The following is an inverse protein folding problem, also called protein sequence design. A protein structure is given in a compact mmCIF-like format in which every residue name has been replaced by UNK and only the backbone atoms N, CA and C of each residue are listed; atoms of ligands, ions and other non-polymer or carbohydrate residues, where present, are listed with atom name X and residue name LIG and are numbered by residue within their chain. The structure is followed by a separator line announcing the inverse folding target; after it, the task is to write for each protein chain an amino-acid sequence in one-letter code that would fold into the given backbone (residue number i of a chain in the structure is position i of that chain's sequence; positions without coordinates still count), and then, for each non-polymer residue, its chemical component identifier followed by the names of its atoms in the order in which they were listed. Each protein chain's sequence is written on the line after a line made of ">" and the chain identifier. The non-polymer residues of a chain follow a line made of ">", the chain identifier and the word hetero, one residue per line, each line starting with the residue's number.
data_IF_468701216369
#
_entry.id   IF_468701216369
#
_cell.length_a   1.000
_cell.length_b   1.000
_cell.length_c   1.000
_cell.angle_alpha   90.00
_cell.angle_beta   90.00
_cell.angle_gamma   90.00
#
_symmetry.space_group_name_H-M   'P 1'
#
loop_
_entity.id
_entity.type
_entity.pdbx_description
1 polymer ?
#
# COMPACT_ATOMS: atom_id res chain seq x y z
N UNK A 1 -9.76 30.94 -13.93
CA UNK A 1 -7.91 31.58 -13.75
C UNK A 1 -7.49 31.14 -12.45
N UNK A 2 -7.46 30.26 -11.96
CA UNK A 2 -6.08 29.93 -10.29
C UNK A 2 -5.54 28.89 -10.97
N UNK A 3 -4.32 29.31 -10.71
CA UNK A 3 -2.78 28.58 -11.23
C UNK A 3 -2.92 27.92 -9.79
N UNK A 4 -2.59 26.47 -9.63
CA UNK A 4 -2.18 25.92 -8.31
C UNK A 4 -1.05 25.60 -8.77
N UNK A 5 0.23 26.41 -7.93
CA UNK A 5 1.53 26.50 -7.83
C UNK A 5 1.67 24.89 -7.98
N UNK A 6 2.27 24.23 -8.81
CA UNK A 6 2.63 22.70 -8.56
C UNK A 6 4.52 23.41 -8.41
N UNK A 7 4.75 22.87 -7.47
CA UNK A 7 6.03 23.27 -6.98
C UNK A 7 6.72 21.65 -7.52
N UNK A 8 7.75 22.17 -8.78
CA UNK A 8 8.11 20.60 -9.20
C UNK A 8 9.46 20.50 -7.81
N UNK A 9 9.52 19.72 -7.09
CA UNK A 9 10.54 18.81 -6.50
C UNK A 9 11.38 18.17 -6.68
N UNK A 10 12.57 18.46 -7.49
CA UNK A 10 13.54 17.57 -7.58
C UNK A 10 14.45 16.92 -7.10
N UNK A 11 14.83 15.84 -7.24
CA UNK A 11 15.06 14.18 -6.48
C UNK A 11 16.38 14.74 -5.44
N UNK A 12 15.87 15.27 -4.32
CA UNK A 12 16.87 15.09 -2.90
C UNK A 12 16.02 14.08 -1.74
N UNK A 13 16.99 13.34 -1.33
CA UNK A 13 16.28 12.33 -0.56
C UNK A 13 16.03 13.20 0.64
N UNK A 14 14.50 13.00 1.17
CA UNK A 14 14.21 13.25 1.95
C UNK A 14 14.90 13.33 3.43
N UNK A 15 14.90 14.52 4.36
CA UNK A 15 15.06 14.16 5.66
C UNK A 15 14.17 13.99 6.50
N UNK A 16 14.17 12.97 7.48
CA UNK A 16 13.19 12.29 8.21
C UNK A 16 11.72 13.12 8.21
N UNK A 17 11.86 13.90 8.90
CA UNK A 17 10.63 15.20 8.98
C UNK A 17 9.62 15.04 7.39
N UNK A 18 10.53 15.31 6.66
CA UNK A 18 9.77 15.82 4.90
C UNK A 18 9.31 14.15 4.72
N UNK A 19 9.59 13.25 4.98
CA UNK A 19 8.90 12.38 4.61
C UNK A 19 7.39 11.66 5.58
N UNK A 20 7.45 12.08 6.53
CA UNK A 20 6.21 11.98 7.73
C UNK A 20 5.10 13.04 6.42
N UNK A 21 5.46 13.85 6.30
CA UNK A 21 4.32 14.79 5.42
C UNK A 21 3.67 14.23 3.61
N UNK A 22 4.53 13.48 3.12
CA UNK A 22 4.52 12.94 1.98
C UNK A 22 3.49 11.06 2.39
N UNK A 23 3.35 10.92 3.87
CA UNK A 23 2.76 9.21 4.24
C UNK A 23 1.57 10.07 4.69
N UNK A 24 1.14 11.15 5.10
CA UNK A 24 -0.08 11.28 5.71
C UNK A 24 -1.35 11.06 5.22
N UNK A 25 -1.89 10.91 5.83
CA UNK A 25 -3.65 10.35 5.24
C UNK A 25 -4.69 11.98 5.32
N UNK A 26 -4.81 12.25 3.60
CA UNK A 26 -5.48 13.70 3.59
C UNK A 26 -6.63 13.28 3.48
N UNK A 27 -7.45 13.80 4.12
CA UNK A 27 -9.15 13.34 4.36
C UNK A 27 -9.78 14.53 3.06
N UNK A 28 -8.92 15.80 2.83
CA UNK A 28 -9.20 16.43 2.10
C UNK A 28 -9.16 16.48 0.81
N UNK A 29 -8.16 15.68 0.68
CA UNK A 29 -7.58 15.20 -0.54
C UNK A 29 -8.52 14.11 -1.24
N UNK A 30 -8.88 12.79 0.00
CA UNK A 30 -9.84 11.73 -0.42
C UNK A 30 -11.13 12.73 -1.33
N UNK A 31 -11.68 13.21 -0.50
CA UNK A 31 -13.03 13.97 -0.51
C UNK A 31 -13.13 14.40 -2.06
N UNK A 32 -11.68 15.00 -2.64
CA UNK A 32 -11.68 15.60 -3.68
C UNK A 32 -11.46 14.85 -4.98
N UNK A 33 -10.71 13.90 -4.80
CA UNK A 33 -10.07 12.34 -5.60
C UNK A 33 -10.52 11.81 -5.76
N UNK A 34 -11.41 11.14 -4.30
CA UNK A 34 -11.30 10.18 -4.34
C UNK A 34 -10.56 9.02 -3.27
N UNK A 35 -10.91 7.73 -3.20
CA UNK A 35 -9.85 6.99 -2.48
C UNK A 35 -8.83 6.25 -2.93
N UNK A 36 -9.36 5.58 -4.01
CA UNK A 36 -7.97 5.31 -5.45
C UNK A 36 -6.88 5.78 -5.77
N UNK A 37 -7.53 7.07 -5.56
CA UNK A 37 -6.45 8.38 -6.38
C UNK A 37 -5.63 8.90 -5.44
N UNK A 38 -5.96 9.07 -4.42
CA UNK A 38 -5.56 9.25 -3.26
C UNK A 38 -4.46 8.49 -2.58
N UNK A 39 -4.92 6.98 -2.65
CA UNK A 39 -3.71 6.07 -2.22
C UNK A 39 -2.75 6.21 -3.46
N UNK A 40 -2.88 6.17 -4.61
CA UNK A 40 -1.95 6.31 -5.98
C UNK A 40 -1.42 7.35 -6.29
N UNK A 41 -1.96 8.56 -5.39
CA UNK A 41 -0.94 9.63 -5.11
C UNK A 41 0.23 9.69 -3.97
N UNK A 42 -0.28 8.85 -3.11
CA UNK A 42 0.72 8.53 -1.87
C UNK A 42 1.28 7.57 -1.92
N UNK A 43 1.17 6.04 -3.07
CA UNK A 43 2.09 5.72 -2.93
C UNK A 43 3.58 6.11 -4.57
N UNK A 44 3.01 6.61 -5.34
CA UNK A 44 3.73 7.12 -6.45
C UNK A 44 4.27 8.14 -5.78
N UNK A 45 4.52 9.21 -5.09
CA UNK A 45 5.20 9.81 -3.77
C UNK A 45 6.23 9.51 -3.19
N UNK A 46 5.57 8.60 -2.47
CA UNK A 46 6.74 7.42 -1.78
C UNK A 46 7.43 6.73 -2.50
N UNK A 47 7.71 7.07 -3.60
CA UNK A 47 8.93 6.34 -4.68
C UNK A 47 8.32 4.95 -5.26
N UNK A 48 6.87 4.70 -4.65
CA UNK A 48 6.33 3.45 -5.22
C UNK A 48 5.89 3.34 -6.56
N UNK A 49 4.90 2.25 -6.59
CA UNK A 49 4.54 2.01 -8.28
C UNK A 49 3.26 1.37 -7.89
N UNK A 50 2.14 1.61 -8.79
CA UNK A 50 0.59 1.46 -8.43
C UNK A 50 -0.13 1.22 -10.40
N UNK A 51 -1.14 0.02 -10.37
CA UNK A 51 -1.77 -0.45 -11.34
C UNK A 51 -3.43 -0.29 -10.85
N UNK A 52 -3.91 1.04 -11.73
CA UNK A 52 -5.50 0.42 -12.12
C UNK A 52 -5.65 -0.47 -12.84
N UNK A 53 -7.40 -0.80 -12.19
CA UNK A 53 -8.05 -2.33 -12.93
C UNK A 53 -8.14 -2.05 -14.19
N UNK A 54 -8.54 -0.93 -14.69
CA UNK A 54 -9.13 -0.35 -16.19
C UNK A 54 -8.05 0.41 -17.07
N UNK A 55 -6.60 0.42 -16.51
CA UNK A 55 -5.54 0.97 -17.28
C UNK A 55 -4.50 0.09 -16.96
N UNK A 56 -4.09 -0.37 -18.18
CA UNK A 56 -3.22 -0.81 -18.92
C UNK A 56 -1.90 -0.52 -18.42
N UNK A 57 -1.60 0.88 -18.60
CA UNK A 57 0.03 1.48 -17.75
C UNK A 57 -0.05 1.41 -16.25
N UNK A 58 0.96 1.34 -16.30
CA UNK A 58 1.62 1.34 -14.54
C UNK A 58 2.06 2.80 -14.49
N UNK A 59 2.06 3.26 -13.05
CA UNK A 59 2.29 4.68 -12.84
C UNK A 59 3.50 4.20 -11.57
N UNK A 60 4.72 5.12 -12.07
CA UNK A 60 5.94 5.52 -11.00
C UNK A 60 6.15 7.29 -11.22
N UNK A 61 5.50 7.71 -12.14
CA UNK A 61 5.99 9.37 -11.63
C UNK A 61 4.51 9.72 -11.53
N UNK A 62 4.59 10.57 -10.68
CA UNK A 62 3.54 11.58 -9.97
C UNK A 62 2.59 12.72 -10.81
N UNK A 63 3.70 13.21 -11.89
CA UNK A 63 2.99 13.98 -13.32
C UNK A 63 2.46 12.82 -14.02
N UNK A 64 2.78 11.94 -14.94
CA UNK A 64 1.94 11.27 -15.73
C UNK A 64 0.88 10.87 -14.74
N UNK A 65 0.69 10.42 -13.44
CA UNK A 65 -0.34 9.55 -12.92
C UNK A 65 -1.02 10.66 -12.99
N UNK A 66 -0.94 11.84 -12.12
CA UNK A 66 -1.81 12.93 -12.45
C UNK A 66 -2.41 13.76 -13.78
N UNK A 67 -1.85 13.58 -15.36
CA UNK A 67 -2.14 13.97 -16.28
C UNK A 67 -3.06 12.53 -17.05
N UNK A 68 -2.51 11.66 -16.43
CA UNK A 68 -3.56 10.56 -17.19
C UNK A 68 -5.28 10.26 -16.21
N UNK A 69 -4.90 10.83 -14.85
CA UNK A 69 -6.26 10.69 -14.61
C UNK A 69 -7.00 12.26 -14.95
N UNK A 70 -6.23 12.95 -14.87
CA UNK A 70 -7.05 14.05 -14.88
C UNK A 70 -8.21 14.35 -16.50
N UNK A 71 -7.98 13.43 -17.22
CA UNK A 71 -8.42 12.90 -18.52
C UNK A 71 -9.78 12.32 -18.40
N UNK A 72 -9.91 11.58 -17.02
CA UNK A 72 -10.84 10.56 -16.75
C UNK A 72 -12.37 11.85 -15.75
N UNK A 73 -13.19 11.07 -16.61
CA UNK A 73 -14.39 11.63 -15.78
C UNK A 73 -15.59 10.72 -14.75
N UNK A 74 -14.84 10.91 -13.42
CA UNK A 74 -15.17 9.34 -12.81
C UNK A 74 -16.82 8.98 -12.33
N UNK A 75 -17.85 10.43 -13.05
CA UNK A 75 -18.75 9.75 -13.52
C UNK A 75 -19.36 9.04 -14.35
N UNK A 76 -18.82 8.55 -15.60
CA UNK A 76 -18.59 7.99 -16.57
C UNK A 76 -17.91 6.55 -15.71
N UNK A 77 -19.04 5.16 -15.95
CA UNK A 77 -18.63 3.99 -15.53
C UNK A 77 -17.07 3.32 -15.97
N UNK A 78 -17.16 3.99 -17.26
CA UNK A 78 -15.69 3.07 -18.09
C UNK A 78 -14.81 4.21 -17.38
N UNK A 79 -14.81 5.24 -17.29
CA UNK A 79 -13.25 6.23 -16.51
C UNK A 79 -13.23 6.16 -15.05
N UNK A 80 -13.84 5.57 -14.49
CA UNK A 80 -14.11 5.12 -12.95
C UNK A 80 -12.93 3.85 -12.95
N UNK A 81 -11.86 4.85 -12.75
CA UNK A 81 -10.74 3.61 -11.94
C UNK A 81 -10.69 3.06 -10.73
N UNK A 82 -10.23 1.90 -10.82
CA UNK A 82 -10.16 1.61 -9.14
C UNK A 82 -8.47 1.03 -9.06
N UNK A 83 -8.10 1.22 -7.98
CA UNK A 83 -6.35 0.63 -7.84
C UNK A 83 -6.54 -1.03 -7.51
N UNK A 84 -5.69 -1.40 -8.05
CA UNK A 84 -5.69 -2.97 -8.42
C UNK A 84 -4.20 -3.60 -7.44
N UNK A 85 -3.32 -2.82 -7.96
CA UNK A 85 -2.02 -2.88 -7.54
C UNK A 85 -1.05 -1.97 -6.93
N UNK A 86 -0.40 -2.23 -5.53
CA UNK A 86 0.36 -1.56 -5.11
C UNK A 86 1.75 -2.04 -5.09
N UNK A 87 2.82 -1.56 -5.26
CA UNK A 87 4.15 -2.21 -5.56
C UNK A 87 5.30 -1.02 -4.97
N UNK A 88 5.49 -1.43 -3.76
CA UNK A 88 6.50 -0.35 -3.23
C UNK A 88 7.95 -0.85 -2.86
N UNK A 89 8.84 -0.78 -3.23
CA UNK A 89 10.09 -1.07 -3.25
C UNK A 89 11.24 -0.15 -2.96
N UNK A 90 11.80 -0.08 -1.97
CA UNK A 90 12.30 1.02 -1.64
C UNK A 90 11.97 2.15 -1.20
N UNK A 91 10.74 2.09 -1.05
CA UNK A 91 9.72 2.83 -0.56
C UNK A 91 9.84 3.48 0.50
N UNK A 92 9.45 4.93 0.59
CA UNK A 92 9.18 5.76 2.30
C UNK A 92 8.14 5.54 2.80
N UNK A 93 7.20 4.40 2.13
CA UNK A 93 6.02 4.06 2.98
C UNK A 93 5.93 4.27 4.38
N UNK A 94 5.31 4.17 5.36
CA UNK A 94 5.26 4.37 6.73
C UNK A 94 3.64 3.21 7.51
N UNK A 95 3.67 2.61 8.50
CA UNK A 95 2.85 2.13 8.53
C UNK A 95 1.14 2.69 9.25
N UNK A 96 1.45 4.26 9.33
CA UNK A 96 -0.01 4.88 9.51
C UNK A 96 -0.05 5.46 7.80
N UNK A 97 0.66 5.51 6.99
CA UNK A 97 0.38 5.58 5.56
C UNK A 97 -0.79 4.86 4.93
N UNK A 98 -0.46 3.63 5.94
CA UNK A 98 -1.82 2.36 5.40
C UNK A 98 -3.24 2.73 5.68
N UNK A 99 -3.50 3.72 6.15
CA UNK A 99 -4.74 4.50 6.55
C UNK A 99 -5.14 4.95 4.85
N UNK A 100 -4.55 4.55 3.87
CA UNK A 100 -5.14 4.86 2.66
C UNK A 100 -5.61 3.64 1.87
N UNK A 101 -5.64 2.55 2.94
CA UNK A 101 -6.31 1.40 2.92
C UNK A 101 -7.86 1.52 2.77
N UNK A 102 -8.35 2.34 3.40
CA UNK A 102 -9.61 2.88 3.66
C UNK A 102 -10.33 3.09 2.16
N UNK A 103 -11.36 2.47 2.08
CA UNK A 103 -12.15 2.10 1.15
C UNK A 103 -11.52 1.79 -0.57
N UNK A 104 -10.20 1.26 -0.61
CA UNK A 104 -10.20 0.63 -1.87
C UNK A 104 -10.85 -0.42 -1.76
N UNK A 105 -12.01 -0.82 -2.42
CA UNK A 105 -12.68 -2.11 -2.74
C UNK A 105 -12.10 -2.66 -3.91
N UNK A 106 -11.02 -2.67 -4.79
CA UNK A 106 -10.55 -3.49 -5.98
C UNK A 106 -9.34 -3.84 -5.72
N UNK A 107 -8.59 -3.64 -4.44
CA UNK A 107 -6.95 -3.97 -4.39
C UNK A 107 -6.74 -5.20 -4.03
N UNK A 108 -6.06 -5.74 -5.19
CA UNK A 108 -6.13 -7.14 -4.87
C UNK A 108 -4.46 -7.30 -4.58
N UNK A 109 -3.60 -7.20 -5.05
CA UNK A 109 -1.93 -7.39 -4.86
C UNK A 109 -1.20 -6.01 -4.20
N UNK A 110 -0.60 -6.43 -3.09
CA UNK A 110 0.02 -5.43 -2.55
C UNK A 110 1.55 -5.91 -2.17
N UNK A 111 2.65 -5.22 -2.68
CA UNK A 111 4.34 -5.79 -2.68
C UNK A 111 4.95 -4.53 -1.84
N UNK A 112 5.25 -5.06 -0.51
CA UNK A 112 5.99 -3.99 -0.02
C UNK A 112 8.01 -4.47 0.02
N UNK A 113 8.79 -4.01 -0.15
CA UNK A 113 9.94 -4.64 -0.54
C UNK A 113 11.03 -3.79 0.05
N UNK A 114 11.38 -3.83 1.17
CA UNK A 114 12.24 -2.94 1.99
C UNK A 114 11.72 -1.30 2.37
N UNK A 115 10.50 -1.74 2.62
CA UNK A 115 10.12 -0.30 2.95
C UNK A 115 10.40 -0.01 4.72
N UNK A 116 11.47 0.49 4.87
CA UNK A 116 12.21 0.84 5.60
C UNK A 116 11.23 1.27 7.86
N UNK A 117 10.12 2.24 7.03
CA UNK A 117 9.41 2.75 7.49
C UNK A 117 7.85 2.12 7.99
N UNK A 118 8.03 1.35 7.00
CA UNK A 118 6.47 0.18 7.46
C UNK A 118 6.45 -0.75 8.75
N UNK A 119 5.35 -0.51 9.98
CA UNK A 119 5.66 -0.76 10.96
C UNK A 119 4.26 -1.44 11.23
N UNK A 120 3.77 -2.09 12.63
CA UNK A 120 2.58 -3.37 12.86
C UNK A 120 1.54 -2.80 12.43
N UNK A 121 1.12 -1.26 13.17
CA UNK A 121 0.32 -0.72 12.64
C UNK A 121 -0.15 -0.81 11.16
N UNK A 122 0.13 -0.93 10.53
CA UNK A 122 0.29 -0.82 9.18
C UNK A 122 -0.15 -1.79 8.33
N UNK A 123 -0.52 -3.11 9.10
CA UNK A 123 -1.15 -4.30 8.80
C UNK A 123 -2.11 -4.17 9.50
N UNK A 124 -2.44 -3.55 10.92
CA UNK A 124 -3.37 -3.12 11.35
C UNK A 124 -4.77 -2.76 10.19
N UNK A 125 -4.19 -1.33 9.86
CA UNK A 125 -5.12 -1.17 8.83
C UNK A 125 -5.13 -1.41 8.00
N UNK A 126 -4.45 -2.26 7.31
CA UNK A 126 -4.78 -3.08 5.92
C UNK A 126 -5.93 -4.24 5.94
N UNK A 127 -5.69 -4.91 7.53
CA UNK A 127 -6.34 -5.88 8.11
C UNK A 127 -8.10 -5.38 8.32
N UNK A 128 -8.14 -4.40 8.39
CA UNK A 128 -9.70 -3.93 9.02
C UNK A 128 -10.28 -3.71 7.92
N UNK A 129 -9.40 -2.74 6.40
CA UNK A 129 -10.14 -2.32 5.90
C UNK A 129 -10.08 -3.25 4.00
N UNK A 130 -9.08 -4.18 4.09
CA UNK A 130 -8.71 -4.48 2.73
C UNK A 130 -9.04 -6.15 2.27
N UNK A 131 -8.51 -6.70 4.14
CA UNK A 131 -8.01 -8.28 4.72
C UNK A 131 -9.35 -9.37 3.92
N UNK A 132 -10.74 -8.67 3.66
CA UNK A 132 -11.56 -9.59 2.73
C UNK A 132 -11.67 -9.54 1.49
N UNK A 133 -10.93 -8.87 0.74
CA UNK A 133 -10.92 -9.00 -0.56
C UNK A 133 -9.12 -8.98 -1.07
N UNK A 134 -8.38 -8.86 -0.53
CA UNK A 134 -6.91 -8.70 -0.69
C UNK A 134 -6.43 -10.23 -1.22
N UNK A 135 -5.41 -10.20 -2.28
CA UNK A 135 -5.47 -11.41 -2.86
C UNK A 135 -4.20 -12.23 -2.80
N UNK A 136 -2.90 -10.59 -2.91
CA UNK A 136 -1.79 -11.20 -2.63
C UNK A 136 -1.39 -9.90 -1.93
N UNK A 137 -0.42 -11.02 -0.60
CA UNK A 137 0.58 -9.53 0.07
C UNK A 137 1.88 -10.47 0.06
N UNK A 138 2.70 -9.54 -0.13
CA UNK A 138 3.96 -9.64 -0.21
C UNK A 138 5.03 -8.94 0.73
N UNK A 139 5.57 -9.05 1.97
CA UNK A 139 6.85 -8.50 2.46
C UNK A 139 7.67 -9.34 2.79
N UNK A 140 8.76 -8.18 2.12
CA UNK A 140 9.74 -8.67 2.42
C UNK A 140 11.23 -7.54 2.67
N UNK A 141 12.28 -7.84 3.77
CA UNK A 141 12.91 -6.86 4.31
C UNK A 141 12.24 -5.41 5.15
N UNK A 142 11.00 -5.97 5.87
CA UNK A 142 10.61 -4.58 6.22
C UNK A 142 10.76 -4.50 7.77
N UNK A 143 11.81 -3.99 7.97
CA UNK A 143 12.59 -3.86 9.55
C UNK A 143 12.02 -3.78 10.66
N UNK A 144 10.88 -3.15 10.18
CA UNK A 144 9.64 -2.42 10.92
C UNK A 144 8.35 -3.41 11.82
N UNK A 145 8.18 -4.67 11.12
CA UNK A 145 7.06 -5.22 11.22
C UNK A 145 7.76 -6.32 11.70
N UNK A 146 7.49 -6.70 13.37
CA UNK A 146 7.28 -8.01 13.63
C UNK A 146 6.27 -9.25 14.00
N UNK A 147 6.40 -9.83 15.23
CA UNK A 147 5.61 -11.03 15.18
C UNK A 147 4.29 -10.19 15.41
N UNK A 148 3.98 -9.39 16.48
CA UNK A 148 2.81 -8.32 16.68
C UNK A 148 2.30 -8.12 15.43
N UNK A 149 2.52 -7.56 14.52
CA UNK A 149 2.38 -6.94 13.26
C UNK A 149 1.54 -7.88 12.36
N UNK A 150 1.89 -9.13 12.69
CA UNK A 150 1.70 -10.80 11.69
C UNK A 150 0.35 -10.88 12.39
N UNK A 151 0.21 -10.62 13.78
CA UNK A 151 -0.89 -11.06 14.64
C UNK A 151 -2.21 -10.75 13.64
N UNK A 152 -2.01 -9.45 12.64
CA UNK A 152 -3.32 -8.82 12.29
C UNK A 152 -3.35 -9.58 11.10
N UNK A 153 -2.49 -10.74 10.61
CA UNK A 153 -3.02 -11.23 8.76
C UNK A 153 -3.89 -12.41 9.27
N UNK A 154 -4.44 -12.62 10.41
CA UNK A 154 -5.82 -13.13 10.68
C UNK A 154 -7.33 -12.57 10.02
N UNK A 155 -7.13 -11.13 9.94
CA UNK A 155 -7.97 -10.60 9.52
C UNK A 155 -8.09 -10.39 7.71
N UNK A 156 -7.11 -11.26 7.38
CA UNK A 156 -6.78 -11.40 5.81
C UNK A 156 -7.55 -12.62 4.85
N UNK A 157 -8.78 -12.41 5.44
CA UNK A 157 -9.74 -13.49 4.88
C UNK A 157 -9.89 -14.35 3.78
N UNK A 158 -9.49 -13.17 2.89
CA UNK A 158 -9.91 -13.53 1.25
C UNK A 158 -8.29 -14.00 0.80
N UNK A 159 -7.22 -13.84 1.33
CA UNK A 159 -5.61 -14.36 0.45
C UNK A 159 -5.46 -15.49 0.06
N UNK A 160 -5.06 -15.34 -1.25
CA UNK A 160 -4.91 -16.71 -1.73
C UNK A 160 -3.19 -16.81 -1.58
N UNK A 161 -2.12 -15.53 -1.85
CA UNK A 161 -1.13 -15.49 -1.01
C UNK A 161 -0.60 -14.81 -0.60
N UNK A 162 0.27 -15.52 0.68
CA UNK A 162 1.52 -14.43 1.53
C UNK A 162 2.84 -15.05 1.65
N UNK A 163 3.81 -14.08 1.07
CA UNK A 163 4.84 -13.93 0.59
C UNK A 163 5.53 -13.25 2.37
N UNK A 164 6.33 -14.24 2.93
CA UNK A 164 7.02 -13.12 4.49
C UNK A 164 8.47 -13.81 4.00
N UNK A 165 9.09 -12.52 3.41
CA UNK A 165 10.56 -12.81 3.67
C UNK A 165 11.78 -11.33 4.91
N UNK A 166 12.64 -12.49 5.24
CA UNK A 166 13.47 -11.52 5.49
C UNK A 166 13.26 -10.44 6.56
N UNK A 167 12.37 -10.93 7.80
CA UNK A 167 11.92 -10.05 8.51
C UNK A 167 12.17 -10.00 9.88
N UNK A 168 13.41 -9.38 9.68
CA UNK A 168 14.57 -9.25 11.03
C UNK A 168 14.12 -9.12 12.41
N UNK A 169 12.94 -8.59 12.26
CA UNK A 169 12.23 -7.92 13.64
C UNK A 169 10.93 -8.97 14.17
N UNK A 170 10.69 -10.34 13.60
CA UNK A 170 10.07 -11.00 13.98
C UNK A 170 10.46 -12.25 14.80
N UNK A 171 10.20 -12.09 16.18
CA UNK A 171 10.62 -13.62 17.13
C UNK A 171 9.46 -14.58 17.12
N UNK A 172 10.08 -15.78 17.94
CA UNK A 172 9.20 -16.88 17.88
C UNK A 172 8.56 -17.12 16.94
N UNK A 173 9.57 -17.30 15.51
CA UNK A 173 9.18 -17.82 14.22
C UNK A 173 7.92 -19.30 14.06
N UNK A 174 8.59 -19.84 14.59
CA UNK A 174 7.78 -21.56 14.57
C UNK A 174 6.21 -21.32 14.87
N UNK A 175 6.16 -20.17 16.16
CA UNK A 175 5.12 -19.83 16.73
C UNK A 175 3.94 -19.51 15.80
N UNK A 176 4.56 -18.17 15.23
CA UNK A 176 3.90 -16.97 14.50
C UNK A 176 3.73 -17.71 12.85
N UNK A 177 4.32 -19.01 12.65
CA UNK A 177 4.01 -19.86 11.74
C UNK A 177 2.72 -20.32 11.83
N UNK A 178 3.01 -21.05 13.10
CA UNK A 178 1.50 -22.07 13.60
C UNK A 178 0.49 -21.14 13.43
N UNK A 179 1.03 -20.20 14.10
CA UNK A 179 -0.60 -19.34 14.49
C UNK A 179 -1.22 -18.72 12.57
N UNK A 180 0.11 -18.37 11.96
CA UNK A 180 -0.75 -18.08 10.32
C UNK A 180 -1.17 -18.91 10.05
N UNK A 181 -0.75 -19.92 9.54
CA UNK A 181 -1.27 -21.68 8.41
C UNK A 181 -3.09 -21.83 9.92
N UNK A 182 -3.12 -21.89 10.84
CA UNK A 182 -3.80 -22.08 11.47
C UNK A 182 -5.54 -21.00 10.98
N UNK A 183 -5.03 -19.65 11.17
CA UNK A 183 -5.69 -18.68 10.59
C UNK A 183 -6.20 -18.61 9.27
N UNK A 184 -5.47 -19.13 8.41
CA UNK A 184 -5.29 -18.49 7.27
C UNK A 184 -4.86 -19.88 6.43
N UNK A 185 -6.23 -21.32 6.73
CA UNK A 185 -5.51 -22.58 6.16
C UNK A 185 -5.80 -22.71 4.45
N UNK A 186 -6.52 -21.64 4.06
CA UNK A 186 -6.72 -21.99 2.34
C UNK A 186 -5.84 -20.95 1.54
N UNK A 187 -4.73 -20.43 2.55
CA UNK A 187 -3.52 -19.74 1.91
C UNK A 187 -2.26 -19.85 1.41
N UNK A 188 -1.70 -19.58 0.83
CA UNK A 188 -0.07 -20.15 -0.44
C UNK A 188 0.49 -19.27 0.91
N UNK A 189 1.69 -20.23 1.32
CA UNK A 189 2.05 -19.33 2.82
C UNK A 189 3.47 -19.55 2.32
N UNK A 190 4.24 -18.81 2.16
CA UNK A 190 5.88 -18.66 1.65
C UNK A 190 6.19 -18.09 2.76
N UNK A 191 7.23 -18.79 4.22
CA UNK A 191 7.53 -17.82 5.36
C UNK A 191 8.73 -18.13 5.37
N UNK A 192 9.54 -17.44 4.47
CA UNK A 192 11.09 -17.25 4.81
C UNK A 192 11.50 -16.19 5.68
N UNK A 193 11.24 -16.01 6.97
CA UNK A 193 11.46 -14.97 7.38
C UNK A 193 12.58 -15.17 8.92
#
# INVERSE_FOLDING_TARGET
>A
MHLLIIHSFHRTKPDHLHGLYFCSYDIQRVKEVGADRAAAEWIVRCGGKIKFSQIDESFEDYNCLVKRTAQLDPRLPEDNVTLETIRAEDASITGFGCRHFENLSAIKNVYFIRCKNLHDFGLEYMGQHVGNHLKTLHLEECRRITEFGLEHLSKFTALDKLILRNLKSVHGKEKVEQKLRGALPKTDIQFEV
#
